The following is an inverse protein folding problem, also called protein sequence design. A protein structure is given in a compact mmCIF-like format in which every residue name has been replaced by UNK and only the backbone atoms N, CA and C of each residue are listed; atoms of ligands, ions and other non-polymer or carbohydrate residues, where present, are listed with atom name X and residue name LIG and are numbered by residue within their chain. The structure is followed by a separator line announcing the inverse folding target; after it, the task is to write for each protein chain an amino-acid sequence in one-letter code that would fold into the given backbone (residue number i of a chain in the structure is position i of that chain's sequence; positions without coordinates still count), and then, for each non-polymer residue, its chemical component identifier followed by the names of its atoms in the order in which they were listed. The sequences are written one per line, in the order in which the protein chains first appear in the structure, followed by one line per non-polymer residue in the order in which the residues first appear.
data_IF_490374891398
#
_entry.id   IF_490374891398
#
_cell.length_a   1.000
_cell.length_b   1.000
_cell.length_c   1.000
_cell.angle_alpha   90.00
_cell.angle_beta   90.00
_cell.angle_gamma   90.00
#
_symmetry.space_group_name_H-M   'P 1'
#
loop_
_entity.id
_entity.type
_entity.pdbx_description
1 polymer ?
#
# COMPACT_ATOMS: atom_id res chain seq x y z
N UNK A 1 1.78 -30.48 11.81
CA UNK A 1 1.85 -29.11 12.78
C UNK A 1 0.66 -29.47 13.66
N UNK A 2 1.00 -28.83 14.83
CA UNK A 2 -0.04 -28.74 15.66
C UNK A 2 -0.76 -27.70 15.48
N UNK A 3 -2.52 -27.68 15.92
CA UNK A 3 -2.76 -26.25 16.07
C UNK A 3 -3.39 -26.79 17.24
N UNK A 4 -3.74 -25.14 17.26
CA UNK A 4 -4.30 -24.75 18.41
C UNK A 4 -5.57 -24.01 18.20
N UNK A 5 -6.54 -24.57 17.99
CA UNK A 5 -7.72 -23.63 17.91
C UNK A 5 -8.39 -22.67 19.39
N UNK A 6 -8.76 -21.36 19.20
CA UNK A 6 -9.55 -20.82 20.31
C UNK A 6 -10.69 -21.31 20.06
N UNK A 7 -11.51 -22.26 20.26
CA UNK A 7 -12.43 -23.14 20.32
C UNK A 7 -12.83 -23.08 22.00
N UNK A 8 -14.08 -23.27 22.06
CA UNK A 8 -15.09 -23.34 23.28
C UNK A 8 -14.11 -24.18 24.29
N UNK A 9 -14.05 -24.27 25.37
CA UNK A 9 -13.45 -25.20 26.69
C UNK A 9 -14.11 -26.73 26.48
N UNK A 10 -15.21 -26.53 25.69
CA UNK A 10 -15.80 -27.91 25.44
C UNK A 10 -15.09 -28.72 24.50
N UNK A 11 -14.37 -28.41 24.24
CA UNK A 11 -13.26 -29.18 22.64
C UNK A 11 -11.86 -29.43 23.41
N UNK A 12 -11.65 -29.10 24.71
CA UNK A 12 -9.69 -29.41 24.95
C UNK A 12 -10.01 -31.37 25.01
N UNK A 13 -8.68 -31.43 24.20
CA UNK A 13 -8.18 -32.99 24.73
C UNK A 13 -8.80 -33.88 23.37
N UNK A 14 -10.01 -33.19 22.49
CA UNK A 14 -10.93 -33.52 21.13
C UNK A 14 -9.65 -33.58 19.72
N UNK A 15 -9.94 -34.02 18.77
CA UNK A 15 -9.09 -34.27 17.63
C UNK A 15 -10.02 -33.85 16.45
N UNK A 16 -9.64 -32.50 15.70
CA UNK A 16 -10.59 -32.31 14.91
C UNK A 16 -9.61 -32.33 13.12
N UNK A 17 -10.05 -33.29 12.42
CA UNK A 17 -9.32 -33.74 11.49
C UNK A 17 -7.90 -33.97 11.45
N UNK A 18 -7.90 -35.15 12.89
CA UNK A 18 -7.05 -35.86 13.23
C UNK A 18 -5.78 -35.00 13.99
N UNK A 19 -5.96 -33.61 13.90
CA UNK A 19 -5.18 -32.87 14.58
C UNK A 19 -5.62 -32.16 16.12
N UNK A 20 -4.90 -32.50 17.19
CA UNK A 20 -4.84 -32.51 18.23
C UNK A 20 -5.25 -30.86 19.10
N UNK A 21 -6.78 -30.66 19.66
CA UNK A 21 -7.03 -29.66 20.07
C UNK A 21 -5.61 -29.73 21.61
N UNK A 22 -5.11 -28.69 21.83
CA UNK A 22 -4.47 -28.40 22.87
C UNK A 22 -4.21 -27.54 24.21
N UNK A 23 -5.45 -26.48 24.03
CA UNK A 23 -5.75 -25.69 24.85
C UNK A 23 -6.43 -24.49 24.40
N UNK A 24 -6.78 -23.72 25.07
CA UNK A 24 -7.51 -22.17 24.79
C UNK A 24 -5.97 -21.00 24.30
N UNK A 25 -6.09 -20.49 23.13
CA UNK A 25 -5.08 -19.37 22.98
C UNK A 25 -4.42 -18.50 24.12
N UNK A 26 -4.60 -18.53 25.05
CA UNK A 26 -4.65 -17.73 26.16
C UNK A 26 -3.25 -18.31 26.49
N UNK A 27 -3.22 -19.61 26.95
CA UNK A 27 -2.39 -20.84 27.32
C UNK A 27 -1.22 -20.61 26.16
N UNK A 28 -1.32 -20.38 24.55
CA UNK A 28 -0.66 -20.59 23.89
C UNK A 28 1.03 -20.64 24.46
N UNK A 29 1.43 -20.11 25.44
CA UNK A 29 2.61 -19.77 25.77
C UNK A 29 3.18 -20.86 26.08
N UNK A 30 2.23 -21.44 27.39
CA UNK A 30 2.97 -22.63 28.29
C UNK A 30 2.51 -23.59 26.89
N UNK A 31 1.88 -23.87 26.22
CA UNK A 31 1.76 -25.05 25.38
C UNK A 31 2.62 -25.30 24.48
N UNK A 32 3.34 -24.26 24.21
CA UNK A 32 4.63 -24.37 22.88
C UNK A 32 5.92 -24.70 23.59
N UNK A 33 6.23 -24.38 24.97
CA UNK A 33 7.31 -24.61 26.13
C UNK A 33 7.51 -25.69 26.31
N UNK A 34 6.57 -27.43 25.63
CA UNK A 34 6.76 -28.12 25.17
C UNK A 34 6.71 -29.19 24.51
N UNK A 35 6.19 -28.05 22.76
CA UNK A 35 6.22 -28.37 21.63
C UNK A 35 6.56 -27.12 20.58
N UNK A 36 8.16 -27.17 20.15
CA UNK A 36 8.15 -25.57 19.74
C UNK A 36 7.24 -25.54 18.12
N UNK A 37 6.92 -24.65 17.70
CA UNK A 37 6.72 -24.16 16.74
C UNK A 37 7.28 -23.35 16.22
N UNK A 38 6.98 -23.18 14.48
CA UNK A 38 7.91 -22.05 13.89
C UNK A 38 6.78 -21.15 13.40
N UNK A 39 5.69 -21.50 13.06
CA UNK A 39 4.50 -20.84 12.10
C UNK A 39 3.02 -21.28 12.84
N UNK A 40 2.02 -20.09 12.73
CA UNK A 40 1.07 -19.85 13.82
C UNK A 40 0.34 -19.20 12.25
N UNK A 41 -0.80 -19.87 12.35
CA UNK A 41 -1.88 -19.55 11.20
C UNK A 41 -3.50 -18.97 12.31
N UNK A 42 -3.36 -17.71 12.34
CA UNK A 42 -5.14 -17.37 12.60
C UNK A 42 -6.21 -18.00 11.89
N UNK A 43 -6.69 -18.79 11.93
CA UNK A 43 -7.66 -19.09 11.25
C UNK A 43 -9.53 -18.84 11.80
N UNK A 44 -9.61 -17.44 12.11
CA UNK A 44 -10.57 -17.09 12.89
C UNK A 44 -10.94 -15.47 11.92
N UNK A 45 -11.94 -16.47 10.24
CA UNK A 45 -11.78 -15.04 9.45
C UNK A 45 -13.22 -14.24 9.85
N UNK A 46 -14.32 -14.44 10.74
CA UNK A 46 -14.83 -13.17 11.75
C UNK A 46 -14.45 -12.59 12.75
N UNK A 47 -13.26 -12.70 13.32
CA UNK A 47 -12.45 -12.00 14.42
C UNK A 47 -12.37 -10.61 13.99
N UNK A 48 -12.42 -9.46 14.95
CA UNK A 48 -12.86 -8.04 14.93
C UNK A 48 -11.05 -7.95 15.03
N UNK A 49 -10.78 -6.54 14.44
CA UNK A 49 -9.28 -5.86 13.89
C UNK A 49 -8.70 -6.31 15.54
N UNK A 50 -9.73 -5.59 16.75
CA UNK A 50 -8.95 -5.74 18.15
C UNK A 50 -8.23 -6.60 18.47
N UNK A 51 -9.36 -7.95 18.01
CA UNK A 51 -9.60 -9.65 18.31
C UNK A 51 -8.11 -9.77 17.57
N UNK A 52 -8.10 -9.35 16.67
CA UNK A 52 -6.81 -9.94 15.54
C UNK A 52 -5.26 -9.42 16.46
N UNK A 53 -5.70 -8.11 16.46
CA UNK A 53 -4.51 -7.62 17.72
C UNK A 53 -3.99 -8.22 19.03
N UNK A 54 -5.45 -8.54 19.49
CA UNK A 54 -4.70 -9.46 20.80
C UNK A 54 -4.02 -10.73 20.72
N UNK A 55 -4.09 -11.50 19.57
CA UNK A 55 -3.80 -12.66 18.93
C UNK A 55 -2.87 -12.65 18.24
N UNK A 56 -2.37 -11.36 17.85
CA UNK A 56 -1.20 -11.33 17.23
C UNK A 56 0.13 -10.76 18.23
N UNK A 57 -0.37 -9.97 19.03
CA UNK A 57 0.80 -9.58 20.51
C UNK A 57 0.41 -11.33 21.43
N UNK A 58 0.08 -11.81 21.71
CA UNK A 58 0.22 -13.11 22.08
C UNK A 58 0.97 -14.22 21.10
N UNK A 59 0.74 -14.37 19.95
CA UNK A 59 2.09 -15.04 19.41
C UNK A 59 3.13 -14.81 19.06
N UNK A 60 3.17 -13.14 19.30
CA UNK A 60 4.32 -12.35 18.83
C UNK A 60 5.27 -12.95 20.76
N UNK A 61 4.60 -12.82 21.67
CA UNK A 61 4.94 -13.07 22.77
C UNK A 61 5.24 -14.45 22.89
N UNK A 62 4.42 -15.66 22.17
CA UNK A 62 5.09 -16.78 22.55
C UNK A 62 6.22 -16.88 21.23
N UNK A 63 7.12 -16.09 20.67
CA UNK A 63 8.35 -15.71 19.50
C UNK A 63 7.98 -17.08 18.68
N UNK A 64 6.95 -17.37 17.95
CA UNK A 64 6.65 -17.24 16.83
C UNK A 64 7.25 -16.90 15.65
N UNK A 65 8.23 -17.29 14.79
CA UNK A 65 8.95 -16.60 13.56
C UNK A 65 8.33 -16.59 12.55
N UNK A 66 7.07 -17.05 12.29
CA UNK A 66 6.00 -16.62 11.23
C UNK A 66 4.37 -16.71 11.95
N UNK A 67 3.72 -15.55 11.95
CA UNK A 67 2.60 -15.52 11.97
C UNK A 67 1.75 -15.25 10.42
N UNK A 68 0.58 -16.07 10.36
CA UNK A 68 -0.17 -15.86 8.91
C UNK A 68 -1.51 -15.65 9.63
N UNK A 69 -2.27 -15.03 8.44
CA UNK A 69 -4.22 -15.17 8.70
C UNK A 69 -4.60 -15.96 7.73
N UNK A 70 -6.14 -16.36 7.71
CA UNK A 70 -6.85 -16.78 6.86
C UNK A 70 -7.70 -15.91 6.70
N UNK A 71 -7.77 -15.11 5.15
CA UNK A 71 -8.64 -13.73 4.99
C UNK A 71 -9.78 -14.53 5.23
N UNK A 72 -10.63 -13.01 5.95
CA UNK A 72 -12.26 -13.12 5.80
C UNK A 72 -12.91 -13.46 4.31
N UNK A 73 -14.17 -13.53 4.34
CA UNK A 73 -14.96 -14.26 2.93
C UNK A 73 -14.83 -13.09 2.44
N UNK A 74 -15.47 -11.50 3.33
CA UNK A 74 -15.25 -10.53 2.26
C UNK A 74 -14.16 -10.20 1.58
N UNK A 75 -12.63 -10.14 1.98
CA UNK A 75 -11.79 -10.11 1.45
C UNK A 75 -11.37 -11.17 0.42
N UNK A 76 -12.27 -12.00 0.28
CA UNK A 76 -11.66 -13.26 -1.46
C UNK A 76 -12.77 -12.48 -2.07
N UNK A 77 -14.01 -12.40 -2.04
CA UNK A 77 -15.18 -11.92 -2.85
C UNK A 77 -14.73 -10.54 -3.22
N UNK A 78 -14.04 -9.54 -2.39
CA UNK A 78 -13.67 -8.44 -3.32
C UNK A 78 -12.39 -8.45 -3.54
N UNK A 79 -11.81 -9.64 -4.42
CA UNK A 79 -10.55 -9.93 -4.95
C UNK A 79 -8.96 -9.91 -4.58
N UNK A 80 -9.31 -9.44 -2.85
CA UNK A 80 -7.80 -9.12 -2.33
C UNK A 80 -6.78 -10.36 -1.82
N UNK A 81 -7.99 -11.14 -1.91
CA UNK A 81 -7.04 -12.67 -1.38
C UNK A 81 -7.94 -13.67 -2.56
N UNK A 82 -6.58 -14.93 -2.60
CA UNK A 82 -7.14 -16.31 -3.53
C UNK A 82 -7.61 -17.17 -2.28
N UNK A 83 -8.96 -17.99 -2.69
CA UNK A 83 -9.53 -18.73 -1.69
C UNK A 83 -8.88 -20.03 -0.60
N UNK A 84 -7.37 -20.15 -0.76
CA UNK A 84 -6.92 -20.99 -0.32
C UNK A 84 -5.64 -20.78 0.17
N UNK A 85 -5.00 -19.73 0.23
CA UNK A 85 -3.61 -18.93 1.08
C UNK A 85 -3.76 -18.26 1.69
N UNK A 86 -3.12 -18.76 3.00
CA UNK A 86 -2.43 -17.75 4.09
C UNK A 86 -1.68 -16.51 3.42
N UNK A 87 -2.07 -15.54 4.23
CA UNK A 87 -0.51 -14.54 3.83
C UNK A 87 -0.28 -14.14 5.51
N UNK A 88 0.32 -13.38 4.96
CA UNK A 88 1.70 -12.30 5.96
C UNK A 88 0.39 -11.27 6.64
N UNK A 89 0.48 -11.05 8.07
CA UNK A 89 -0.55 -9.98 8.24
C UNK A 89 0.11 -8.79 8.22
N UNK A 90 -0.82 -8.33 7.31
CA UNK A 90 -0.54 -6.65 7.13
C UNK A 90 -0.84 -5.71 8.56
N UNK A 91 0.01 -4.95 8.79
CA UNK A 91 0.03 -3.76 9.71
C UNK A 91 -1.47 -3.53 9.31
N UNK A 92 -2.14 -3.02 8.46
CA UNK A 92 -3.51 -2.40 8.19
C UNK A 92 -4.58 -3.80 9.03
N UNK A 93 -4.16 -4.92 8.93
CA UNK A 93 -5.21 -5.61 9.90
C UNK A 93 -5.35 -5.42 11.23
N UNK A 94 -4.35 -4.83 11.73
CA UNK A 94 -3.97 -4.33 13.07
C UNK A 94 -4.57 -3.62 13.43
N UNK A 95 -4.58 -1.87 12.71
CA UNK A 95 -5.63 -0.80 13.07
C UNK A 95 -6.53 -0.74 13.24
N UNK A 96 -7.07 -0.19 13.61
CA UNK A 96 -8.67 -0.32 14.67
C UNK A 96 -8.96 0.74 14.16
N UNK A 97 -8.84 0.89 12.56
CA UNK A 97 -9.50 2.02 11.55
C UNK A 97 -9.65 1.49 10.59
N UNK A 98 -11.51 1.67 10.32
CA UNK A 98 -12.32 1.24 9.52
C UNK A 98 -11.31 1.88 7.99
N UNK A 99 -10.88 1.28 6.55
CA UNK A 99 -10.14 1.75 5.58
C UNK A 99 -11.34 2.78 4.80
N UNK A 100 -11.08 3.95 5.10
CA UNK A 100 -12.54 4.68 4.01
C UNK A 100 -12.29 4.42 2.55
N UNK A 101 -13.27 3.20 2.47
CA UNK A 101 -13.73 3.39 0.92
C UNK A 101 -14.41 4.49 0.02
N UNK A 102 -12.84 5.11 -0.67
CA UNK A 102 -13.49 6.16 -1.15
C UNK A 102 -14.34 5.33 -2.81
N UNK A 103 -15.51 5.72 -3.27
CA UNK A 103 -15.75 5.28 -4.38
C UNK A 103 -14.73 5.92 -5.66
N UNK A 104 -13.52 5.04 -5.92
CA UNK A 104 -12.64 6.07 -7.04
C UNK A 104 -13.06 6.08 -7.84
N UNK A 105 -14.52 5.38 -8.65
CA UNK A 105 -14.36 5.64 -10.07
C UNK A 105 -15.60 7.14 -10.32
N UNK A 106 -16.21 7.44 -8.96
CA UNK A 106 -17.14 8.37 -8.76
C UNK A 106 -15.88 9.82 -8.39
N UNK A 107 -15.19 9.44 -7.86
CA UNK A 107 -14.21 10.80 -6.94
C UNK A 107 -12.96 11.16 -8.49
N UNK A 108 -13.00 10.42 -9.34
CA UNK A 108 -12.33 10.15 -10.27
C UNK A 108 -12.69 10.76 -11.74
N UNK A 109 -13.86 10.94 -11.07
CA UNK A 109 -15.08 11.01 -12.96
C UNK A 109 -14.26 12.70 -13.27
N UNK A 110 -13.96 13.37 -12.69
CA UNK A 110 -13.71 14.71 -12.77
C UNK A 110 -12.23 15.01 -13.82
N UNK A 111 -11.91 14.18 -13.52
CA UNK A 111 -10.34 13.49 -14.38
C UNK A 111 -10.18 12.91 -15.76
N UNK A 112 -11.38 12.30 -15.87
CA UNK A 112 -11.50 12.12 -17.00
C UNK A 112 -11.24 12.92 -18.13
N UNK A 113 -10.72 12.34 -19.11
CA UNK A 113 -10.43 13.18 -20.52
C UNK A 113 -9.04 14.20 -19.89
N UNK A 114 -8.74 14.56 -18.97
CA UNK A 114 -7.81 15.30 -18.65
C UNK A 114 -6.35 15.06 -18.45
N UNK A 115 -5.45 15.93 -18.71
CA UNK A 115 -3.99 16.29 -19.17
C UNK A 115 -3.46 16.30 -17.13
N UNK A 116 -2.87 15.39 -16.33
CA UNK A 116 -2.26 15.49 -14.86
C UNK A 116 -1.19 15.08 -15.09
N UNK A 117 -0.63 16.12 -14.32
CA UNK A 117 0.93 16.05 -14.16
C UNK A 117 1.21 15.39 -12.70
N UNK A 118 1.67 14.25 -12.38
CA UNK A 118 2.50 13.93 -10.72
C UNK A 118 3.57 14.06 -11.04
N UNK A 119 3.85 14.84 -9.54
CA UNK A 119 5.20 14.53 -8.75
C UNK A 119 5.39 13.79 -8.11
N UNK A 120 7.00 13.34 -8.12
CA UNK A 120 6.99 12.45 -7.45
C UNK A 120 6.06 11.19 -7.58
N UNK A 121 6.09 10.93 -9.11
CA UNK A 121 5.39 9.86 -9.87
C UNK A 121 5.79 8.05 -9.81
N UNK A 122 6.93 8.00 -9.32
CA UNK A 122 7.82 6.97 -9.16
C UNK A 122 8.01 6.58 -7.48
N UNK A 123 7.44 7.37 -6.50
CA UNK A 123 7.20 7.04 -4.89
C UNK A 123 6.19 6.39 -4.75
N UNK A 124 5.55 5.85 -3.43
CA UNK A 124 4.98 4.88 -3.13
C UNK A 124 3.67 5.36 -3.36
N UNK A 125 3.37 6.64 -3.04
CA UNK A 125 1.96 8.06 -3.28
C UNK A 125 1.85 7.85 -4.41
N UNK A 126 2.87 8.35 -5.45
CA UNK A 126 3.02 9.02 -6.67
C UNK A 126 2.50 7.79 -7.77
N UNK A 127 3.33 6.58 -7.60
CA UNK A 127 3.25 5.10 -8.26
C UNK A 127 1.02 4.78 -8.11
N UNK A 128 0.92 5.01 -7.33
CA UNK A 128 -0.14 4.50 -7.32
C UNK A 128 -1.80 5.18 -7.20
N UNK A 129 -1.10 6.06 -7.39
CA UNK A 129 -2.03 7.59 -7.81
C UNK A 129 -2.17 7.39 -8.93
N UNK A 130 -0.61 7.25 -9.62
CA UNK A 130 -0.60 6.79 -11.46
C UNK A 130 -1.66 5.59 -11.93
N UNK A 131 -1.56 4.59 -11.45
CA UNK A 131 -2.13 3.42 -11.66
C UNK A 131 -4.06 3.97 -11.63
N UNK A 132 -4.09 4.29 -10.56
CA UNK A 132 -5.31 4.90 -10.27
C UNK A 132 -6.26 5.77 -11.16
N UNK A 133 -5.33 6.67 -11.96
CA UNK A 133 -5.47 7.75 -12.57
C UNK A 133 -5.49 7.06 -14.24
N UNK A 134 -4.92 5.98 -14.12
CA UNK A 134 -4.66 5.15 -15.64
C UNK A 134 -6.27 4.30 -15.52
N UNK A 135 -6.53 3.89 -14.69
CA UNK A 135 -7.97 3.66 -14.72
C UNK A 135 -9.30 4.33 -14.45
N UNK A 136 -8.55 5.40 -14.05
CA UNK A 136 -9.97 6.76 -13.92
C UNK A 136 -10.38 6.85 -15.44
N UNK A 137 -9.25 7.15 -16.63
CA UNK A 137 -9.76 7.46 -17.48
C UNK A 137 -9.68 8.77 -18.09
N UNK A 138 -8.02 9.22 -17.85
CA UNK A 138 -6.95 10.56 -17.35
C UNK A 138 -6.53 10.23 -18.90
N UNK A 139 -7.10 11.38 -19.97
CA UNK A 139 -6.38 11.46 -20.90
C UNK A 139 -4.50 11.38 -20.93
N UNK A 140 -4.49 11.97 -20.48
CA UNK A 140 -2.81 12.02 -20.52
C UNK A 140 -2.06 12.33 -18.68
N UNK A 141 -1.02 11.34 -18.90
CA UNK A 141 -0.35 11.04 -17.72
C UNK A 141 0.89 11.40 -17.66
N UNK A 142 1.42 12.98 -16.74
CA UNK A 142 2.54 12.54 -16.98
C UNK A 142 3.24 12.49 -15.59
N UNK A 143 4.44 11.59 -15.71
CA UNK A 143 4.90 11.37 -14.73
C UNK A 143 6.19 12.15 -14.28
N UNK A 144 6.20 13.14 -13.60
CA UNK A 144 7.64 13.79 -13.22
C UNK A 144 8.30 13.07 -11.68
N UNK A 145 9.54 13.78 -12.05
CA UNK A 145 10.61 12.71 -10.56
C UNK A 145 12.11 13.34 -11.00
N UNK A 146 12.74 13.21 -10.35
CA UNK A 146 14.28 13.08 -10.15
C UNK A 146 14.94 11.82 -10.28
N UNK A 147 14.67 10.82 -9.85
CA UNK A 147 15.10 9.56 -9.43
C UNK A 147 14.33 8.50 -10.96
N UNK A 148 15.74 8.74 -12.01
CA UNK A 148 15.34 7.68 -13.26
C UNK A 148 15.07 6.43 -13.41
N UNK A 149 15.12 5.59 -12.49
CA UNK A 149 14.93 4.46 -11.84
C UNK A 149 13.60 4.48 -11.75
N UNK A 150 12.95 5.10 -10.82
CA UNK A 150 11.70 4.86 -9.78
C UNK A 150 10.85 5.52 -11.47
N UNK A 151 10.97 6.38 -11.93
CA UNK A 151 9.86 6.89 -13.11
C UNK A 151 9.91 5.99 -13.93
N UNK A 152 10.90 5.18 -14.29
CA UNK A 152 11.19 4.26 -15.45
C UNK A 152 10.29 2.82 -15.38
N UNK A 153 10.62 2.31 -13.89
CA UNK A 153 9.53 1.06 -13.15
C UNK A 153 8.19 1.46 -13.41
N UNK A 154 7.78 2.93 -12.66
CA UNK A 154 6.08 3.10 -12.81
C UNK A 154 5.61 3.15 -14.12
N UNK A 155 6.64 3.79 -15.33
CA UNK A 155 6.48 4.42 -16.58
C UNK A 155 5.90 2.86 -17.44
N UNK A 156 6.93 1.84 -17.07
CA UNK A 156 6.75 0.64 -17.74
C UNK A 156 5.28 -0.64 -17.04
N UNK A 157 5.66 -0.10 -15.79
CA UNK A 157 3.88 -0.76 -15.08
C UNK A 157 2.64 -0.20 -16.21
N UNK A 158 2.43 0.70 -16.06
CA UNK A 158 1.63 1.30 -16.51
C UNK A 158 1.79 1.12 -17.98
N UNK A 159 2.30 1.02 -18.95
CA UNK A 159 2.30 0.06 -20.27
C UNK A 159 2.28 -1.16 -20.30
N UNK A 160 2.26 -2.44 -18.86
CA UNK A 160 1.62 -3.24 -19.27
C UNK A 160 0.19 -3.23 -19.05
N UNK A 161 0.05 -2.50 -17.92
CA UNK A 161 -1.70 -1.98 -18.22
C UNK A 161 -2.33 -2.05 -18.92
N UNK A 162 -1.85 -1.43 -19.41
CA UNK A 162 -2.56 -0.64 -20.77
C UNK A 162 -2.48 -1.56 -21.83
N UNK A 163 -1.35 -2.71 -22.04
CA UNK A 163 -1.60 -4.17 -22.71
C UNK A 163 -2.64 -4.60 -21.96
N UNK A 164 -2.89 -4.55 -21.37
CA UNK A 164 -3.99 -5.78 -20.52
C UNK A 164 -5.63 -4.99 -20.23
N UNK A 165 -5.08 -4.02 -21.24
CA UNK A 165 -6.50 -3.18 -21.65
C UNK A 165 -7.13 -1.76 -20.23
N UNK A 166 -6.23 -1.73 -19.65
CA UNK A 166 -6.58 -0.71 -18.42
C UNK A 166 -6.04 0.90 -19.04
N UNK A 167 -7.22 1.29 -19.13
CA UNK A 167 -6.54 3.00 -19.95
C UNK A 167 -5.78 2.81 -21.46
N UNK A 168 -6.39 1.83 -22.50
CA UNK A 168 -5.52 2.11 -23.46
C UNK A 168 -5.69 3.32 -24.13
N UNK A 169 -6.67 3.84 -23.71
CA UNK A 169 -6.72 5.37 -24.71
C UNK A 169 -5.51 6.40 -23.97
N UNK A 170 -4.99 6.40 -22.70
CA UNK A 170 -4.57 7.36 -21.94
C UNK A 170 -2.85 7.13 -23.01
N UNK A 171 -2.11 8.77 -22.52
CA UNK A 171 -0.85 8.98 -23.44
C UNK A 171 0.06 8.83 -21.70
N UNK A 172 1.05 8.07 -21.71
CA UNK A 172 1.84 8.17 -20.47
C UNK A 172 3.31 8.97 -21.15
N UNK A 173 3.50 10.00 -20.23
CA UNK A 173 4.97 10.33 -20.60
C UNK A 173 5.48 10.62 -19.40
N UNK A 174 6.63 10.10 -19.46
CA UNK A 174 7.88 10.09 -18.27
C UNK A 174 8.29 11.28 -18.90
N UNK A 175 8.89 11.66 -17.25
CA UNK A 175 9.34 13.43 -16.95
C UNK A 175 10.55 13.09 -16.47
N UNK A 176 11.91 13.17 -16.38
CA UNK A 176 13.12 13.68 -15.29
C UNK A 176 13.30 14.93 -15.41
N UNK A 177 13.05 15.31 -14.00
CA UNK A 177 13.60 16.99 -13.64
C UNK A 177 13.30 17.13 -12.39
N UNK A 178 13.92 18.39 -11.88
CA UNK A 178 14.17 18.72 -10.43
C UNK A 178 13.27 19.49 -10.29
N UNK A 179 12.34 19.64 -9.23
CA UNK A 179 11.06 20.63 -8.94
C UNK A 179 12.37 22.12 -8.40
N UNK A 180 13.39 21.98 -8.20
CA UNK A 180 13.96 23.13 -7.65
C UNK A 180 15.03 23.62 -8.70
N UNK A 181 14.70 23.33 -10.20
CA UNK A 181 15.00 24.49 -11.03
C UNK A 181 14.06 25.00 -11.38
N UNK A 182 13.46 26.17 -10.99
CA UNK A 182 12.45 27.31 -11.44
C UNK A 182 12.55 27.35 -13.03
N UNK A 183 13.58 27.55 -13.79
CA UNK A 183 13.70 27.59 -15.07
C UNK A 183 13.23 26.32 -15.71
N UNK A 184 13.79 25.13 -15.51
CA UNK A 184 12.98 23.96 -16.27
C UNK A 184 11.48 24.00 -16.09
N UNK A 185 11.33 24.47 -14.59
CA UNK A 185 9.67 23.72 -13.88
C UNK A 185 8.83 25.32 -14.89
N UNK A 186 9.15 26.12 -15.46
CA UNK A 186 8.10 27.27 -16.10
C UNK A 186 8.28 26.59 -17.59
N UNK A 187 9.84 25.83 -17.83
CA UNK A 187 9.39 25.58 -19.16
C UNK A 187 8.84 24.27 -19.51
N UNK A 188 8.74 23.32 -18.89
CA UNK A 188 8.09 22.03 -18.98
C UNK A 188 6.36 22.41 -18.69
N UNK A 189 6.05 22.95 -17.80
CA UNK A 189 4.67 23.73 -16.77
C UNK A 189 3.66 24.13 -18.33
N UNK A 190 5.15 25.01 -18.87
CA UNK A 190 4.44 25.60 -20.06
C UNK A 190 3.89 25.05 -20.86
N UNK A 191 4.81 23.65 -21.27
CA UNK A 191 4.55 22.64 -22.31
C UNK A 191 4.04 21.96 -22.04
N UNK A 192 3.95 21.37 -20.99
CA UNK A 192 2.85 20.18 -20.72
C UNK A 192 0.81 20.60 -20.72
N UNK A 193 1.06 21.45 -20.15
CA UNK A 193 -0.83 22.20 -20.01
C UNK A 193 -1.51 21.29 -19.26
N UNK A 194 -0.80 20.60 -18.20
CA UNK A 194 -1.49 20.14 -17.81
C UNK A 194 -2.86 20.46 -16.84
N UNK A 195 -4.05 20.05 -16.76
CA UNK A 195 -5.01 20.56 -16.45
C UNK A 195 -5.38 20.55 -14.90
N UNK A 196 -4.59 19.25 -14.41
CA UNK A 196 -4.65 19.46 -13.03
C UNK A 196 -2.90 18.53 -12.62
N UNK A 197 -2.54 19.41 -11.43
CA UNK A 197 -0.90 18.65 -11.31
C UNK A 197 -1.16 18.05 -9.45
N UNK A 198 -0.89 16.84 -9.59
CA UNK A 198 -0.89 16.07 -8.33
C UNK A 198 0.98 16.31 -7.65
N UNK A 199 0.66 17.41 -5.97
CA UNK A 199 1.80 17.12 -5.90
C UNK A 199 2.33 16.06 -4.76
N UNK A 200 3.31 14.97 -5.24
CA UNK A 200 3.68 13.86 -4.30
C UNK A 200 5.20 13.78 -3.74
N UNK A 201 6.19 14.90 -4.38
CA UNK A 201 7.25 14.76 -4.41
C UNK A 201 7.40 15.51 -3.07
N UNK A 202 8.40 14.48 -2.33
CA UNK A 202 8.43 15.00 -0.74
C UNK A 202 9.91 14.40 -0.14
N UNK A 203 10.59 14.99 0.40
CA UNK A 203 11.91 14.28 1.05
C UNK A 203 11.01 14.20 2.54
N UNK A 204 10.81 13.15 3.08
CA UNK A 204 9.58 12.62 4.13
C UNK A 204 10.26 11.95 5.50
N UNK A 205 11.77 11.25 5.43
CA UNK A 205 12.43 10.69 6.35
C UNK A 205 12.63 11.80 7.01
N UNK A 206 12.46 11.59 8.64
CA UNK A 206 12.75 12.66 9.65
C UNK A 206 14.01 12.83 9.49
N UNK A 207 14.87 11.35 10.39
CA UNK A 207 16.14 11.87 10.62
C UNK A 207 17.39 12.28 8.99
N UNK A 208 16.83 12.11 8.07
CA UNK A 208 17.64 12.12 7.36
C UNK A 208 16.95 13.51 7.40
N UNK A 209 16.34 14.26 7.14
CA UNK A 209 15.50 15.59 7.25
C UNK A 209 16.47 16.57 7.73
N UNK A 210 16.92 16.30 9.49
CA UNK A 210 17.69 16.75 10.49
C UNK A 210 18.62 16.39 9.85
N UNK A 211 19.21 15.66 9.27
CA UNK A 211 20.77 15.98 8.75
C UNK A 211 21.16 16.54 7.66
N UNK A 212 20.53 16.76 7.02
CA UNK A 212 20.43 17.76 5.56
C UNK A 212 19.56 18.43 5.34
N UNK A 213 19.04 19.18 6.23
CA UNK A 213 18.12 20.30 6.57
C UNK A 213 18.52 21.44 4.97
N UNK A 214 19.18 21.87 4.22
CA UNK A 214 18.96 22.64 3.40
C UNK A 214 18.83 22.08 2.07
N UNK A 215 19.21 20.99 1.61
CA UNK A 215 18.78 19.71 0.74
C UNK A 215 17.01 19.86 1.36
N UNK A 216 16.58 19.22 2.24
CA UNK A 216 15.26 19.16 2.59
C UNK A 216 14.17 20.51 2.25
N UNK A 217 14.62 22.00 2.79
CA UNK A 217 14.43 22.99 2.31
C UNK A 217 14.30 23.17 0.92
N UNK A 218 15.34 22.97 -0.09
CA UNK A 218 14.99 23.19 -1.38
C UNK A 218 14.55 22.35 -1.58
N UNK A 219 13.86 21.20 -1.80
CA UNK A 219 13.52 20.21 -2.41
C UNK A 219 11.72 20.25 -1.84
N UNK A 220 11.22 20.48 -0.81
CA UNK A 220 10.17 20.72 -0.45
C UNK A 220 9.63 22.32 -0.04
N UNK A 221 10.10 22.98 -0.05
CA UNK A 221 9.73 23.95 0.12
C UNK A 221 9.93 25.23 -1.49
N UNK A 222 11.58 24.87 -1.48
CA UNK A 222 11.27 26.09 -2.84
C UNK A 222 10.62 25.36 -4.41
N UNK A 223 11.08 23.89 -4.15
CA UNK A 223 10.82 23.15 -4.97
C UNK A 223 8.90 23.06 -4.76
N UNK A 224 8.10 22.86 -4.17
CA UNK A 224 6.70 23.78 -4.16
C UNK A 224 6.72 24.68 -4.44
N UNK A 225 7.06 25.52 -3.86
CA UNK A 225 6.83 26.78 -4.50
C UNK A 225 7.17 27.10 -5.89
N UNK A 226 8.16 26.93 -6.64
CA UNK A 226 8.28 26.27 -8.04
C UNK A 226 7.54 25.96 -8.70
N UNK A 227 7.03 25.22 -8.41
CA UNK A 227 6.03 24.25 -9.22
C UNK A 227 4.61 25.04 -9.26
N UNK A 228 4.08 25.84 -7.85
CA UNK A 228 2.91 26.51 -7.52
C UNK A 228 2.86 27.78 -8.50
N UNK A 229 4.23 28.67 -8.68
CA UNK A 229 4.45 29.56 -9.74
C UNK A 229 4.07 29.37 -11.32
N UNK A 230 4.89 27.93 -11.07
CA UNK A 230 4.93 27.44 -12.64
C UNK A 230 3.70 27.05 -13.46
N UNK A 231 2.15 26.98 -12.30
CA UNK A 231 1.21 26.27 -12.19
C UNK A 231 0.29 27.57 -12.87
N UNK A 232 0.55 28.76 -12.51
CA UNK A 232 -0.29 30.20 -12.93
C UNK A 232 0.20 30.33 -14.80
#
# INVERSE_FOLDING_TARGET
GVQTCALPISKLGTRIEGIPVLGPIVDVVKIIQGRPADEAIIAIPSASRSRLKELYDLLERAQFTKIRIVPSISQIVDGHAHLIQTRAIDPQDLLGRNPIQIGLRESLRYLRGKRVLITGAGGTIGSELSRQLLSGGAERLYLFGHGENSIYEIDRELRILQEEGVGDHATIVPIIGELQDADYMRFIMGRLKADVVFHTAAYKHVPMAEANPVCTVANNVLGTHNLVEASY
#
